data_IF_391632827602
#
_entry.id   IF_391632827602
#
_cell.length_a   1.000
_cell.length_b   1.000
_cell.length_c   1.000
_cell.angle_alpha   90.00
_cell.angle_beta   90.00
_cell.angle_gamma   90.00
#
_symmetry.space_group_name_H-M   'P 1'
#
loop_
_entity.id
_entity.type
_entity.pdbx_description
1 polymer ?
#
# COMPACT_ATOMS: atom_id res chain seq x y z
N UNK A 1 8.72 27.38 -54.76
CA UNK A 1 8.37 25.84 -55.42
C UNK A 1 9.11 24.83 -54.61
N UNK A 2 9.69 24.30 -54.06
CA UNK A 2 10.81 23.10 -53.67
C UNK A 2 10.55 21.81 -52.27
N UNK A 3 9.54 21.25 -52.83
CA UNK A 3 9.01 19.84 -51.92
C UNK A 3 10.26 19.25 -51.61
N UNK A 4 10.98 18.81 -50.55
CA UNK A 4 11.80 18.09 -50.61
C UNK A 4 11.27 16.41 -49.50
N UNK A 5 11.04 15.37 -50.23
CA UNK A 5 10.42 14.41 -49.24
C UNK A 5 11.08 13.52 -48.32
N UNK A 6 9.87 13.37 -47.59
CA UNK A 6 10.18 11.99 -46.59
C UNK A 6 11.85 11.92 -45.79
N UNK A 7 11.32 12.15 -44.52
CA UNK A 7 12.19 11.94 -43.17
C UNK A 7 10.73 10.41 -42.57
N UNK A 8 10.83 9.34 -43.30
CA UNK A 8 9.98 8.43 -42.98
C UNK A 8 10.91 7.66 -41.85
N UNK A 9 10.49 8.47 -40.78
CA UNK A 9 11.18 7.49 -39.05
C UNK A 9 9.89 7.65 -38.48
N UNK A 10 8.84 7.10 -38.68
CA UNK A 10 7.29 6.84 -37.59
C UNK A 10 6.69 5.21 -38.27
N UNK A 11 7.61 4.32 -37.55
CA UNK A 11 7.65 2.96 -37.44
C UNK A 11 8.42 2.64 -36.25
N UNK A 12 8.02 2.29 -35.29
CA UNK A 12 8.69 1.25 -34.21
C UNK A 12 7.32 0.28 -34.65
N UNK A 13 7.90 -1.15 -34.71
CA UNK A 13 7.47 -2.27 -35.05
C UNK A 13 6.39 -2.55 -33.70
N UNK A 14 6.34 -2.19 -32.60
CA UNK A 14 5.02 -1.94 -32.25
C UNK A 14 4.69 -0.21 -31.54
N UNK A 15 3.20 -0.44 -32.04
CA UNK A 15 3.32 1.71 -31.96
C UNK A 15 2.68 2.17 -30.89
N UNK A 16 3.31 2.95 -30.32
CA UNK A 16 2.49 4.28 -29.77
C UNK A 16 3.56 5.54 -30.31
N UNK A 17 2.92 6.64 -31.20
CA UNK A 17 3.69 7.81 -31.42
C UNK A 17 4.21 8.38 -30.09
N UNK A 18 5.47 8.63 -30.04
CA UNK A 18 6.03 9.33 -28.72
C UNK A 18 6.08 10.60 -29.12
N UNK A 19 4.75 11.49 -28.06
CA UNK A 19 4.88 12.49 -27.96
C UNK A 19 5.75 13.13 -27.65
N UNK A 20 6.46 14.55 -27.90
CA UNK A 20 7.84 15.12 -27.39
C UNK A 20 7.37 15.81 -25.85
N UNK A 21 6.14 15.95 -25.71
CA UNK A 21 5.61 16.50 -24.42
C UNK A 21 4.56 15.91 -23.72
N UNK A 22 4.96 15.08 -23.07
CA UNK A 22 4.61 14.55 -21.72
C UNK A 22 5.58 14.37 -20.20
N UNK A 23 4.96 15.65 -19.47
CA UNK A 23 5.53 15.32 -18.15
C UNK A 23 4.53 14.34 -17.64
N UNK A 24 4.47 13.47 -18.24
CA UNK A 24 3.79 12.17 -17.30
C UNK A 24 4.49 11.07 -17.35
N UNK A 25 4.90 10.54 -16.38
CA UNK A 25 5.77 9.63 -15.41
C UNK A 25 5.55 8.35 -16.40
N UNK A 26 6.58 7.96 -17.05
CA UNK A 26 6.61 6.63 -18.13
C UNK A 26 6.24 5.58 -17.09
N UNK A 27 5.14 5.22 -16.56
CA UNK A 27 5.03 3.69 -15.77
C UNK A 27 4.61 2.81 -16.91
N UNK A 28 5.89 1.92 -17.10
CA UNK A 28 6.54 0.89 -17.30
C UNK A 28 5.52 0.12 -16.70
N UNK A 29 4.39 -0.58 -17.03
CA UNK A 29 3.20 -1.31 -16.73
C UNK A 29 3.51 -2.62 -17.03
N UNK A 30 4.48 -3.09 -18.01
CA UNK A 30 5.19 -4.43 -18.24
C UNK A 30 5.88 -4.95 -16.68
N UNK A 31 6.47 -4.29 -16.05
CA UNK A 31 7.22 -4.43 -14.92
C UNK A 31 6.36 -4.71 -13.77
N UNK A 32 7.07 -5.84 -13.26
CA UNK A 32 6.21 -6.16 -11.35
C UNK A 32 6.71 -5.03 -10.64
N UNK A 33 5.76 -4.29 -10.28
CA UNK A 33 6.39 -3.51 -8.65
C UNK A 33 6.59 -4.28 -7.81
N UNK A 34 7.94 -4.23 -6.71
CA UNK A 34 7.98 -4.61 -5.78
C UNK A 34 8.23 -3.58 -4.63
N UNK A 35 6.98 -4.40 -3.27
CA UNK A 35 6.97 -3.45 -1.92
C UNK A 35 7.86 -3.12 -1.47
N UNK A 36 9.16 -3.30 -1.71
CA UNK A 36 10.53 -2.78 -1.06
C UNK A 36 11.50 -3.23 -2.08
N UNK A 37 12.56 -2.36 -1.62
CA UNK A 37 14.01 -2.81 -2.37
C UNK A 37 15.02 -3.29 -1.33
N UNK A 38 15.13 -3.19 -0.15
CA UNK A 38 15.90 -3.53 0.76
C UNK A 38 15.91 -3.85 2.33
N UNK A 39 16.49 -4.46 2.69
CA UNK A 39 16.18 -5.37 4.08
C UNK A 39 15.74 -4.29 5.08
N UNK A 40 15.87 -3.42 5.45
CA UNK A 40 15.67 -2.37 6.66
C UNK A 40 13.95 -2.12 6.12
N UNK A 41 13.83 -1.92 4.88
CA UNK A 41 11.92 -1.44 4.09
C UNK A 41 11.27 -2.55 4.39
N UNK A 42 11.70 -3.72 3.98
CA UNK A 42 11.23 -5.26 4.46
C UNK A 42 10.85 -4.96 5.95
N UNK A 43 11.62 -4.73 6.89
CA UNK A 43 11.46 -4.96 7.71
C UNK A 43 10.36 -3.87 8.55
N UNK A 44 10.63 -2.72 8.25
CA UNK A 44 9.54 -1.63 8.15
C UNK A 44 8.18 -2.04 7.98
N UNK A 45 7.81 -2.87 7.01
CA UNK A 45 6.41 -3.29 6.12
C UNK A 45 6.08 -4.61 6.68
N UNK A 46 6.85 -5.26 7.79
CA UNK A 46 6.87 -6.66 8.29
C UNK A 46 6.05 -5.74 9.53
N UNK A 47 7.10 -4.77 10.70
CA UNK A 47 6.14 -4.25 11.43
C UNK A 47 4.89 -3.32 11.35
N UNK A 48 4.49 -3.00 10.27
CA UNK A 48 3.68 -2.50 9.90
C UNK A 48 2.63 -3.64 9.39
N UNK A 49 2.26 -4.25 8.97
CA UNK A 49 1.46 -5.64 8.81
C UNK A 49 1.51 -6.22 10.01
N UNK A 50 1.85 -6.19 10.90
CA UNK A 50 2.23 -6.80 11.96
C UNK A 50 0.64 -5.99 12.65
N UNK A 51 0.91 -4.55 12.81
CA UNK A 51 0.13 -3.70 13.68
C UNK A 51 -1.43 -3.82 12.80
N UNK A 52 -1.12 -3.93 11.49
CA UNK A 52 -2.40 -3.68 10.92
C UNK A 52 -3.31 -4.95 11.29
N UNK A 53 -2.61 -5.80 11.39
CA UNK A 53 -3.11 -7.42 11.80
C UNK A 53 -3.95 -7.40 13.31
N UNK A 54 -3.31 -6.71 14.23
CA UNK A 54 -3.52 -6.71 15.51
C UNK A 54 -4.71 -5.40 15.59
N UNK A 55 -4.59 -4.57 14.20
CA UNK A 55 -5.72 -4.07 14.95
C UNK A 55 -7.31 -4.46 14.13
N UNK A 56 -6.83 -4.96 12.77
CA UNK A 56 -8.25 -6.13 12.59
C UNK A 56 -8.55 -6.97 13.63
N UNK A 57 -7.70 -7.63 14.19
CA UNK A 57 -8.24 -8.38 14.82
C UNK A 57 -8.59 -8.05 16.00
N UNK A 58 -8.56 -7.29 17.00
CA UNK A 58 -9.02 -6.35 17.97
C UNK A 58 -10.89 -6.53 17.27
N UNK A 59 -10.80 -5.17 15.93
CA UNK A 59 -11.80 -5.41 15.54
C UNK A 59 -13.03 -6.49 15.64
N UNK A 60 -12.43 -7.53 15.00
CA UNK A 60 -13.28 -8.46 15.14
C UNK A 60 -13.50 -9.19 16.26
N UNK A 61 -12.49 -9.25 17.64
CA UNK A 61 -12.96 -9.46 18.92
C UNK A 61 -13.86 -8.86 19.70
N UNK A 62 -13.79 -7.16 19.36
CA UNK A 62 -14.84 -6.72 19.66
C UNK A 62 -16.47 -7.00 19.00
N UNK A 63 -16.23 -7.22 17.63
CA UNK A 63 -17.76 -7.85 17.00
C UNK A 63 -17.90 -9.04 17.37
N UNK A 64 -17.19 -9.59 18.06
CA UNK A 64 -17.85 -11.03 18.59
C UNK A 64 -17.93 -11.09 20.21
N UNK A 65 -17.45 -9.82 20.76
CA UNK A 65 -17.86 -9.89 22.15
C UNK A 65 -19.63 -9.17 22.02
N UNK A 66 -19.92 -8.02 21.32
CA UNK A 66 -21.23 -8.08 20.58
C UNK A 66 -22.12 -9.15 20.90
N UNK A 67 -21.52 -10.14 19.57
CA UNK A 67 -22.31 -11.65 19.85
C UNK A 67 -22.53 -12.40 20.92
N UNK A 68 -21.78 -12.07 22.03
CA UNK A 68 -21.70 -12.92 23.05
C UNK A 68 -20.75 -14.04 22.97
N UNK A 69 -19.42 -14.22 21.80
CA UNK A 69 -19.05 -15.21 21.78
C UNK A 69 -17.51 -15.10 22.09
N UNK A 70 -17.40 -14.21 23.22
CA UNK A 70 -16.20 -14.03 23.55
C UNK A 70 -16.69 -13.56 25.12
N UNK A 71 -16.06 -13.52 26.03
CA UNK A 71 -15.94 -12.60 27.67
C UNK A 71 -15.51 -11.30 27.90
N UNK A 72 -16.08 -10.36 28.60
CA UNK A 72 -15.78 -9.33 28.58
C UNK A 72 -13.88 -9.40 29.67
N UNK A 73 -13.95 -10.30 30.27
CA UNK A 73 -12.53 -10.91 30.93
C UNK A 73 -11.86 -10.75 30.25
N UNK A 74 -11.61 -11.81 28.78
CA UNK A 74 -10.62 -12.17 27.77
C UNK A 74 -10.99 -10.92 26.57
N UNK A 75 -11.61 -10.09 26.23
CA UNK A 75 -11.90 -8.75 25.69
C UNK A 75 -11.05 -7.67 26.89
N UNK A 76 -10.85 -7.54 27.91
CA UNK A 76 -10.13 -6.72 28.62
C UNK A 76 -8.61 -7.16 28.51
N UNK A 77 -7.96 -8.28 28.88
CA UNK A 77 -6.95 -8.23 28.31
C UNK A 77 -6.31 -8.25 26.77
N UNK A 78 -7.27 -8.73 26.09
CA UNK A 78 -6.51 -8.01 24.94
C UNK A 78 -6.40 -6.46 24.43
N UNK A 79 -7.52 -5.72 25.26
CA UNK A 79 -7.46 -4.43 25.11
C UNK A 79 -6.01 -3.77 25.50
N UNK A 80 -5.75 -4.29 27.24
CA UNK A 80 -4.64 -3.95 27.66
C UNK A 80 -3.07 -3.95 27.00
N UNK A 81 -3.26 -5.25 25.68
CA UNK A 81 -1.95 -5.69 24.81
C UNK A 81 -2.58 -4.65 23.77
N UNK A 82 -3.21 -4.72 23.77
CA UNK A 82 -3.08 -3.32 22.25
C UNK A 82 -2.86 -1.95 22.34
N UNK A 83 -3.18 -1.39 23.90
CA UNK A 83 -2.17 -0.16 24.32
C UNK A 83 -0.35 -0.25 24.29
N UNK A 84 -0.26 -1.44 24.27
CA UNK A 84 1.03 -1.46 24.25
C UNK A 84 1.84 -1.13 22.61
N UNK A 85 1.20 -1.18 21.72
CA UNK A 85 1.44 -1.34 20.18
C UNK A 85 0.54 0.34 20.00
N UNK A 86 -0.01 0.86 20.33
CA UNK A 86 -0.33 2.34 20.01
C UNK A 86 0.72 2.87 20.72
N UNK A 87 1.23 2.86 21.25
CA UNK A 87 2.57 3.16 21.55
C UNK A 87 3.63 3.58 20.87
N UNK A 88 3.53 2.38 19.95
CA UNK A 88 4.61 1.96 19.02
C UNK A 88 4.44 3.10 17.90
N UNK A 89 3.18 3.83 17.65
CA UNK A 89 2.89 4.48 16.28
C UNK A 89 2.49 5.86 17.05
N UNK A 90 3.03 6.38 16.12
CA UNK A 90 2.51 8.32 16.32
C UNK A 90 1.67 8.45 16.30
N UNK A 91 1.08 8.17 14.96
CA UNK A 91 -0.35 8.57 14.34
C UNK A 91 -1.42 7.55 14.09
N UNK A 92 -1.73 6.75 14.81
CA UNK A 92 -2.97 5.44 14.36
C UNK A 92 -4.02 5.40 13.15
N UNK A 93 -4.90 6.75 13.43
CA UNK A 93 -5.52 7.55 13.02
C UNK A 93 -4.91 7.67 11.38
N UNK A 94 -4.29 8.42 11.42
CA UNK A 94 -3.63 8.50 9.87
C UNK A 94 -3.01 7.23 9.24
N UNK A 95 -2.61 6.04 10.38
CA UNK A 95 -1.95 4.92 9.56
C UNK A 95 -3.56 3.91 8.59
N UNK A 96 -4.42 4.13 9.81
CA UNK A 96 -6.20 3.05 9.55
C UNK A 96 -6.26 3.75 8.25
N UNK A 97 -6.41 5.12 7.91
CA UNK A 97 -6.86 5.90 7.07
C UNK A 97 -5.96 5.62 5.27
N UNK A 98 -4.42 5.37 5.59
CA UNK A 98 -3.67 5.16 4.53
C UNK A 98 -3.77 3.01 4.18
N UNK A 99 -4.18 2.43 4.86
CA UNK A 99 -4.00 1.18 4.87
C UNK A 99 -5.23 0.71 4.66
N UNK A 100 -6.26 0.98 5.05
CA UNK A 100 -8.02 1.15 4.44
C UNK A 100 -8.66 1.32 3.47
#
# INVERSE_FOLDING_TARGET
MANTPASFSYLSEFGTPISPNSSEPNYILDEEVKLYANNKEREKYENLADVYAIIITMEYLEKAYVRDSVSAAELTQYKTAMNLVSDLIPDLDKFMKDYK
#
